data_IF_499122846183
#
_entry.id   IF_499122846183
#
_cell.length_a   1.000
_cell.length_b   1.000
_cell.length_c   1.000
_cell.angle_alpha   90.00
_cell.angle_beta   90.00
_cell.angle_gamma   90.00
#
_symmetry.space_group_name_H-M   'P 1'
#
loop_
_entity.id
_entity.type
_entity.pdbx_description
1 polymer ?
#
# COMPACT_ATOMS: atom_id res chain seq x y z
N UNK A 1 -8.05 -2.55 -7.76
CA UNK A 1 -6.72 -2.61 -8.24
C UNK A 1 -5.70 -3.91 -7.80
N UNK A 2 -4.43 -3.97 -8.05
CA UNK A 2 -3.87 -5.26 -7.76
C UNK A 2 -3.16 -4.79 -6.23
N UNK A 3 -3.29 -6.15 -5.46
CA UNK A 3 -3.41 -6.29 -4.28
C UNK A 3 -1.86 -5.77 -3.76
N UNK A 4 -1.54 -4.85 -2.76
CA UNK A 4 -0.10 -4.12 -2.16
C UNK A 4 0.41 -5.06 -1.60
N UNK A 5 1.55 -5.88 -1.87
CA UNK A 5 2.24 -6.77 -1.21
C UNK A 5 3.59 -6.44 -1.16
N UNK A 6 3.64 -5.72 0.17
CA UNK A 6 5.23 -5.56 0.44
C UNK A 6 5.15 -5.02 1.62
N UNK A 7 4.26 -4.22 2.84
CA UNK A 7 5.04 -3.82 4.19
C UNK A 7 5.22 -4.56 4.77
N UNK A 8 5.86 -4.44 5.98
CA UNK A 8 6.49 -5.58 7.25
C UNK A 8 6.52 -4.38 8.41
N UNK A 9 5.86 -5.03 9.17
CA UNK A 9 6.35 -4.92 10.94
C UNK A 9 7.07 -5.82 11.76
N UNK A 10 7.29 -4.99 12.88
CA UNK A 10 7.80 -5.95 14.18
C UNK A 10 6.85 -5.72 15.41
N UNK A 11 6.65 -7.17 15.62
CA UNK A 11 5.96 -6.59 16.74
C UNK A 11 6.76 -7.40 18.11
N UNK A 12 7.03 -6.05 19.21
CA UNK A 12 7.74 -6.42 20.43
C UNK A 12 6.58 -6.49 21.50
N UNK A 13 7.24 -7.89 21.74
CA UNK A 13 6.15 -8.39 23.52
C UNK A 13 7.18 -9.09 23.79
N UNK A 14 6.73 -8.63 25.53
CA UNK A 14 7.22 -9.50 26.70
C UNK A 14 6.44 -10.40 27.57
N UNK A 15 7.04 -11.33 28.31
CA UNK A 15 6.63 -12.41 29.28
C UNK A 15 7.28 -12.86 29.64
N UNK A 16 6.75 -12.94 31.47
CA UNK A 16 7.66 -13.25 32.48
C UNK A 16 6.71 -14.82 32.79
N UNK A 17 7.19 -15.97 32.79
CA UNK A 17 6.51 -16.88 33.77
C UNK A 17 7.57 -17.32 34.92
N UNK A 18 7.10 -17.94 35.96
CA UNK A 18 7.91 -18.27 36.94
C UNK A 18 8.16 -20.25 37.21
N UNK A 19 9.43 -20.70 37.60
CA UNK A 19 9.45 -21.62 37.39
C UNK A 19 10.00 -22.08 39.15
N UNK A 20 9.88 -23.23 39.49
CA UNK A 20 9.91 -23.60 40.90
C UNK A 20 10.74 -24.66 40.78
N UNK A 21 11.93 -24.45 41.88
CA UNK A 21 12.76 -25.48 41.96
C UNK A 21 12.89 -25.81 43.46
N UNK A 22 12.45 -27.26 43.44
CA UNK A 22 11.77 -28.46 44.26
C UNK A 22 13.24 -28.87 44.63
N UNK A 23 14.11 -28.20 45.81
CA UNK A 23 14.77 -28.35 47.15
C UNK A 23 13.72 -28.52 47.93
N UNK A 24 15.08 -29.11 49.21
CA UNK A 24 14.51 -28.92 50.66
C UNK A 24 14.13 -28.10 50.82
N UNK A 25 14.22 -26.78 50.68
CA UNK A 25 13.84 -25.01 50.67
C UNK A 25 13.06 -24.82 49.07
N UNK A 26 11.73 -25.24 48.44
CA UNK A 26 11.52 -24.66 47.40
C UNK A 26 11.78 -23.01 47.42
N UNK A 27 12.13 -22.78 46.03
CA UNK A 27 12.22 -21.47 45.84
C UNK A 27 11.95 -20.95 43.95
N UNK A 28 11.18 -19.96 43.74
CA UNK A 28 11.17 -19.23 42.88
C UNK A 28 11.95 -18.58 41.72
N UNK A 29 11.92 -19.19 40.86
CA UNK A 29 12.46 -17.96 39.44
C UNK A 29 11.88 -17.33 38.44
N UNK A 30 12.40 -16.33 38.26
CA UNK A 30 11.82 -15.69 37.42
C UNK A 30 12.41 -15.59 36.16
N UNK A 31 11.79 -15.99 35.20
CA UNK A 31 12.40 -16.11 33.54
C UNK A 31 11.42 -15.12 32.81
N UNK A 32 11.99 -14.12 32.41
CA UNK A 32 11.77 -13.21 31.08
C UNK A 32 12.00 -13.67 29.63
N UNK A 33 10.76 -13.32 28.65
CA UNK A 33 10.60 -13.79 27.60
C UNK A 33 10.40 -12.37 26.75
N UNK A 34 11.34 -12.34 25.41
CA UNK A 34 11.46 -10.80 24.91
C UNK A 34 11.20 -11.52 23.39
N UNK A 35 10.08 -11.17 23.12
CA UNK A 35 9.01 -11.60 21.23
C UNK A 35 9.78 -9.95 20.98
N UNK A 36 9.89 -10.82 19.26
CA UNK A 36 10.24 -10.07 18.57
C UNK A 36 9.45 -10.62 16.74
N UNK A 37 8.34 -10.57 17.16
CA UNK A 37 7.67 -10.92 15.80
C UNK A 37 7.81 -10.54 14.36
N UNK A 38 8.34 -10.57 12.83
CA UNK A 38 8.39 -10.07 12.61
C UNK A 38 6.75 -10.13 11.34
N UNK A 39 6.37 -9.26 11.29
CA UNK A 39 4.91 -9.62 10.26
C UNK A 39 4.98 -8.97 8.94
N UNK A 40 4.36 -9.65 8.41
CA UNK A 40 3.94 -9.31 6.66
C UNK A 40 3.01 -8.78 6.57
N UNK A 41 2.07 -8.01 5.89
CA UNK A 41 1.05 -7.58 5.67
C UNK A 41 0.72 -7.78 4.49
N UNK A 42 -0.64 -7.81 4.50
CA UNK A 42 -1.34 -8.31 3.12
C UNK A 42 -2.83 -7.52 2.94
N UNK A 43 -2.94 -6.32 1.72
CA UNK A 43 -3.85 -5.54 1.73
C UNK A 43 -4.92 -6.04 0.56
N UNK A 44 -5.97 -6.44 0.70
CA UNK A 44 -7.29 -6.59 -0.09
C UNK A 44 -8.55 -5.65 0.51
N UNK A 45 -9.15 -5.86 -1.10
CA UNK A 45 -10.20 -5.05 -1.17
C UNK A 45 -10.28 -3.53 -1.62
N UNK A 46 -9.35 -2.98 -1.99
CA UNK A 46 -9.10 -1.43 -2.18
C UNK A 46 -9.83 -1.53 -3.37
N UNK A 47 -11.03 -1.50 -4.28
CA UNK A 47 -11.33 -1.50 -5.35
C UNK A 47 -12.64 -0.28 -5.27
N UNK A 48 -11.89 0.62 -6.69
CA UNK A 48 -13.24 1.91 -6.64
C UNK A 48 -14.22 1.25 -7.10
N UNK A 49 -15.21 2.12 -5.96
CA UNK A 49 -17.13 1.61 -6.48
C UNK A 49 -17.55 2.64 -7.01
N UNK A 50 -17.30 4.25 -7.02
CA UNK A 50 -17.94 5.44 -7.28
C UNK A 50 -17.20 6.79 -7.33
N UNK A 51 -16.63 7.04 -8.47
CA UNK A 51 -16.05 8.29 -8.75
C UNK A 51 -16.77 9.22 -9.84
N UNK A 52 -16.38 10.41 -9.87
CA UNK A 52 -16.60 11.31 -10.86
C UNK A 52 -15.47 12.24 -11.42
N UNK A 53 -15.49 12.72 -12.24
CA UNK A 53 -14.04 13.99 -13.20
C UNK A 53 -14.67 15.07 -13.75
N UNK A 54 -14.33 16.14 -13.16
CA UNK A 54 -14.67 17.58 -13.56
C UNK A 54 -13.32 17.97 -14.46
N UNK A 55 -13.49 18.73 -15.37
CA UNK A 55 -12.15 19.60 -15.78
C UNK A 55 -12.92 20.47 -16.79
N UNK A 56 -11.54 21.33 -17.12
CA UNK A 56 -11.88 22.01 -17.94
C UNK A 56 -10.56 22.50 -19.25
N UNK A 57 -10.66 22.74 -20.36
CA UNK A 57 -9.56 22.68 -21.45
C UNK A 57 -9.83 23.69 -22.06
N UNK A 58 -8.45 24.88 -22.37
CA UNK A 58 -8.91 25.97 -22.95
C UNK A 58 -7.85 26.05 -23.74
N UNK A 59 -8.09 26.06 -25.73
CA UNK A 59 -6.86 25.86 -26.44
C UNK A 59 -6.76 26.98 -27.28
N UNK A 60 -5.86 27.24 -28.30
CA UNK A 60 -5.55 27.92 -29.34
C UNK A 60 -4.97 26.99 -30.33
N UNK A 61 -5.79 27.80 -31.71
CA UNK A 61 -4.66 27.33 -32.84
C UNK A 61 -3.95 28.18 -33.05
N UNK A 62 -2.71 27.86 -33.68
CA UNK A 62 -1.05 28.44 -34.35
C UNK A 62 -0.73 28.40 -35.60
N UNK A 63 -1.64 28.36 -36.16
CA UNK A 63 -1.28 27.97 -37.76
C UNK A 63 -0.16 29.37 -38.15
N UNK A 64 -0.40 30.56 -37.28
CA UNK A 64 1.00 31.19 -38.18
C UNK A 64 2.58 30.51 -37.88
N UNK A 65 2.78 29.43 -36.62
CA UNK A 65 4.09 29.08 -36.49
C UNK A 65 4.01 27.65 -37.26
N UNK A 66 2.75 26.65 -37.27
CA UNK A 66 2.74 25.68 -37.70
C UNK A 66 1.05 25.41 -38.42
N UNK A 67 0.87 25.39 -39.51
CA UNK A 67 0.18 25.17 -40.06
C UNK A 67 -0.83 23.53 -39.14
N UNK A 68 -1.71 23.45 -38.34
CA UNK A 68 -2.72 23.03 -37.65
C UNK A 68 -2.31 22.63 -36.28
N UNK A 69 -1.50 23.16 -35.79
CA UNK A 69 -0.51 23.16 -34.72
C UNK A 69 -1.24 24.18 -33.68
N UNK A 70 -2.43 23.13 -32.02
CA UNK A 70 -3.31 23.51 -31.65
C UNK A 70 -2.18 23.53 -30.03
N UNK A 71 -2.65 24.26 -28.99
CA UNK A 71 -1.96 24.16 -27.92
C UNK A 71 -2.93 24.44 -27.04
N UNK A 72 -3.15 23.22 -25.74
CA UNK A 72 -4.18 23.46 -25.18
C UNK A 72 -3.48 23.23 -23.80
N UNK A 73 -4.12 24.34 -22.82
CA UNK A 73 -4.29 23.79 -21.11
C UNK A 73 -5.47 23.51 -20.95
N UNK A 74 -4.75 22.11 -20.04
CA UNK A 74 -6.78 21.44 -19.54
C UNK A 74 -6.31 21.53 -17.63
N UNK A 75 -7.06 21.45 -16.97
CA UNK A 75 -6.89 21.32 -15.46
C UNK A 75 -8.14 20.29 -14.95
N UNK A 76 -7.80 19.44 -14.66
CA UNK A 76 -9.07 18.58 -14.06
C UNK A 76 -8.85 18.14 -12.77
N UNK A 77 -10.11 17.85 -11.65
CA UNK A 77 -9.90 17.53 -10.82
C UNK A 77 -11.01 15.85 -10.70
N UNK A 78 -10.17 14.87 -9.93
CA UNK A 78 -11.15 13.49 -10.14
C UNK A 78 -11.38 13.30 -8.75
N UNK A 79 -12.33 12.37 -8.57
CA UNK A 79 -12.53 12.12 -7.15
C UNK A 79 -13.42 10.65 -7.31
N UNK A 80 -12.81 9.87 -6.55
CA UNK A 80 -13.35 8.44 -6.65
C UNK A 80 -13.18 7.69 -5.15
N UNK A 81 -14.19 7.30 -4.58
CA UNK A 81 -13.97 6.10 -3.36
C UNK A 81 -13.91 4.77 -3.82
N UNK A 82 -13.09 4.29 -2.63
CA UNK A 82 -12.72 2.88 -2.81
C UNK A 82 -14.13 2.04 -1.50
N UNK A 83 -14.05 0.84 -1.83
CA UNK A 83 -14.48 0.06 -0.98
C UNK A 83 -13.41 -0.44 0.17
N UNK A 84 -14.56 -1.72 0.98
CA UNK A 84 -13.74 -1.12 2.27
C UNK A 84 -12.38 -2.02 2.04
N UNK A 85 -11.45 -1.58 2.02
CA UNK A 85 -9.58 -1.62 1.99
C UNK A 85 -9.27 -2.45 3.57
N UNK A 86 -9.22 -4.19 3.05
CA UNK A 86 -8.17 -4.53 4.72
C UNK A 86 -6.89 -4.75 4.85
N UNK A 87 -6.36 -4.64 5.24
CA UNK A 87 -5.23 -4.82 6.12
C UNK A 87 -5.04 -5.45 7.28
N UNK A 88 -4.15 -7.03 6.67
CA UNK A 88 -4.13 -8.13 7.81
C UNK A 88 -2.55 -8.36 7.80
N UNK A 89 -2.52 -8.85 8.78
CA UNK A 89 -1.27 -9.22 9.37
C UNK A 89 -0.99 -10.22 10.74
N UNK A 90 -0.29 -10.85 10.40
CA UNK A 90 0.12 -11.87 11.71
C UNK A 90 2.11 -12.21 11.96
N UNK A 91 2.52 -12.57 12.99
CA UNK A 91 3.59 -13.02 13.17
C UNK A 91 3.67 -14.18 14.22
N UNK A 92 4.89 -14.97 14.57
CA UNK A 92 5.48 -15.87 15.41
C UNK A 92 6.62 -15.45 15.83
N UNK A 93 6.61 -15.65 16.89
CA UNK A 93 8.06 -15.83 17.08
C UNK A 93 8.70 -16.66 19.09
N UNK A 94 10.27 -17.50 18.81
CA UNK A 94 10.48 -18.45 19.66
C UNK A 94 11.58 -17.87 20.46
N UNK A 95 11.51 -17.63 21.70
CA UNK A 95 11.93 -16.95 22.96
C UNK A 95 12.77 -17.85 23.64
N UNK A 96 13.70 -17.46 24.27
CA UNK A 96 14.11 -18.76 25.26
C UNK A 96 14.94 -17.79 26.45
N UNK A 97 14.43 -17.94 27.61
CA UNK A 97 14.93 -17.70 28.75
C UNK A 97 15.81 -18.54 29.61
N UNK A 98 16.76 -17.84 30.38
CA UNK A 98 17.38 -19.06 31.19
C UNK A 98 17.35 -18.62 32.79
N UNK A 99 17.98 -19.81 33.39
CA UNK A 99 17.89 -19.40 35.28
C UNK A 99 19.53 -20.32 35.65
N UNK A 100 19.31 -20.23 37.03
CA UNK A 100 20.80 -21.00 37.54
C UNK A 100 20.24 -21.85 38.62
N UNK A 101 20.35 -22.88 38.80
CA UNK A 101 20.04 -23.70 39.72
C UNK A 101 21.36 -24.30 40.49
N UNK A 102 21.38 -24.00 41.82
CA UNK A 102 22.50 -24.81 42.21
C UNK A 102 21.70 -25.09 43.77
N UNK A 103 21.68 -26.55 44.26
CA UNK A 103 22.11 -28.03 43.47
C UNK A 103 21.19 -27.90 42.20
N UNK A 104 21.18 -29.23 41.22
CA UNK A 104 20.52 -29.75 40.51
C UNK A 104 19.23 -29.74 41.05
N UNK A 105 18.10 -30.72 40.58
CA UNK A 105 16.92 -30.94 40.92
C UNK A 105 15.75 -31.22 39.96
N UNK A 106 14.47 -31.27 40.79
CA UNK A 106 13.03 -31.19 40.16
C UNK A 106 13.27 -29.73 39.88
N UNK A 107 12.27 -29.04 38.79
CA UNK A 107 11.93 -27.77 38.02
C UNK A 107 10.01 -28.23 37.75
N UNK A 108 9.43 -27.14 38.59
CA UNK A 108 7.71 -27.12 38.22
C UNK A 108 7.68 -26.04 37.38
N UNK A 109 6.98 -26.24 36.19
CA UNK A 109 7.24 -25.13 35.15
C UNK A 109 5.70 -25.35 34.60
N UNK A 110 5.33 -23.75 33.66
CA UNK A 110 4.12 -24.05 33.27
C UNK A 110 4.12 -24.87 32.24
N UNK A 111 3.17 -25.34 31.56
CA UNK A 111 2.69 -25.88 30.79
C UNK A 111 2.94 -25.02 29.19
N UNK A 112 3.14 -23.54 28.95
CA UNK A 112 3.37 -22.42 28.40
C UNK A 112 4.75 -22.13 28.29
N UNK A 113 5.42 -22.90 28.80
CA UNK A 113 6.97 -22.95 28.73
C UNK A 113 7.46 -24.76 28.15
N UNK A 114 8.53 -24.76 27.16
CA UNK A 114 8.88 -25.72 26.72
C UNK A 114 10.55 -26.06 27.82
N UNK A 115 11.00 -26.81 28.42
CA UNK A 115 12.18 -27.12 28.83
C UNK A 115 13.20 -27.75 28.03
N UNK A 116 14.42 -26.60 27.70
CA UNK A 116 15.22 -27.25 26.52
C UNK A 116 16.42 -27.87 27.41
N UNK A 117 17.28 -28.86 26.21
CA UNK A 117 17.87 -29.47 26.61
C UNK A 117 19.58 -28.78 27.20
N UNK A 118 19.92 -29.04 28.53
CA UNK A 118 19.85 -31.07 29.26
C UNK A 118 18.86 -31.04 30.21
N UNK A 119 17.48 -30.13 30.33
CA UNK A 119 16.58 -30.09 31.18
C UNK A 119 15.95 -31.71 30.32
N UNK A 120 15.89 -32.74 31.69
CA UNK A 120 14.94 -33.66 31.38
C UNK A 120 13.32 -33.84 31.34
N UNK A 121 12.14 -33.81 30.22
CA UNK A 121 11.11 -33.65 30.42
C UNK A 121 10.52 -35.00 31.64
N UNK A 122 10.28 -34.88 33.25
CA UNK A 122 9.97 -36.28 33.90
C UNK A 122 8.63 -36.41 33.94
N UNK A 123 7.57 -35.05 33.53
CA UNK A 123 6.16 -35.12 33.42
C UNK A 123 5.32 -33.80 33.00
N UNK A 124 4.20 -33.54 33.24
CA UNK A 124 3.45 -32.29 32.63
C UNK A 124 4.27 -31.38 33.62
N UNK A 125 4.88 -30.39 33.25
CA UNK A 125 5.58 -29.20 33.75
C UNK A 125 6.27 -29.57 35.19
N UNK A 126 6.89 -30.84 34.77
CA UNK A 126 8.14 -31.29 35.75
C UNK A 126 9.33 -31.51 34.50
N UNK A 127 10.29 -30.90 34.89
CA UNK A 127 11.58 -31.21 34.15
C UNK A 127 12.78 -31.47 35.68
N UNK A 128 13.90 -32.22 35.39
CA UNK A 128 15.39 -32.53 36.10
C UNK A 128 16.13 -31.73 35.70
N UNK A 129 16.70 -30.70 36.36
CA UNK A 129 18.16 -30.52 36.07
C UNK A 129 19.41 -31.58 36.41
N UNK A 130 19.82 -32.11 35.81
CA UNK A 130 21.44 -33.09 36.25
C UNK A 130 21.59 -32.67 37.08
N UNK A 131 22.62 -31.61 37.47
CA UNK A 131 22.95 -30.85 38.67
C UNK A 131 22.94 -29.55 38.52
N UNK A 132 24.27 -29.06 39.16
CA UNK A 132 23.67 -27.47 39.40
C UNK A 132 24.71 -26.57 38.04
N UNK A 133 23.45 -25.51 37.60
CA UNK A 133 24.51 -25.12 35.86
C UNK A 133 22.40 -24.58 35.53
N UNK A 134 23.38 -23.77 34.71
CA UNK A 134 22.09 -23.39 33.72
C UNK A 134 21.20 -23.87 32.75
N UNK A 135 19.74 -23.45 33.08
CA UNK A 135 19.13 -24.25 31.87
C UNK A 135 18.29 -23.05 31.33
N UNK A 136 18.07 -23.70 30.60
CA UNK A 136 16.82 -22.89 29.20
C UNK A 136 15.24 -23.50 29.08
N UNK A 137 14.49 -22.45 28.90
CA UNK A 137 13.11 -22.67 28.44
C UNK A 137 12.59 -21.91 27.32
N UNK A 138 11.99 -22.66 26.41
CA UNK A 138 11.69 -21.84 25.00
C UNK A 138 9.57 -21.67 25.72
N UNK A 139 10.04 -20.09 25.20
CA UNK A 139 8.46 -19.88 25.13
C UNK A 139 7.96 -19.28 23.10
N UNK A 140 6.73 -20.05 23.25
CA UNK A 140 5.99 -19.69 21.62
C UNK A 140 5.17 -17.90 21.95
N UNK A 141 5.39 -16.97 20.96
CA UNK A 141 4.31 -15.65 21.07
C UNK A 141 4.00 -15.94 18.95
N UNK A 142 2.71 -15.54 19.46
CA UNK A 142 1.99 -15.80 17.93
C UNK A 142 0.79 -14.71 18.21
N UNK A 143 0.43 -13.35 16.86
CA UNK A 143 0.19 -12.12 17.40
C UNK A 143 -1.01 -12.11 15.71
N UNK A 144 -1.85 -11.76 16.21
CA UNK A 144 -2.28 -11.66 13.95
C UNK A 144 -3.52 -10.30 14.41
N UNK A 145 -3.79 -9.54 13.60
CA UNK A 145 -4.40 -8.11 13.56
C UNK A 145 -5.07 -8.59 12.13
N UNK A 146 -5.87 -7.27 12.36
CA UNK A 146 -6.99 -7.26 11.25
C UNK A 146 -7.78 -5.54 11.09
N UNK A 147 -7.07 -4.50 10.60
CA UNK A 147 -7.83 -3.37 10.70
C UNK A 147 -8.70 -3.39 8.51
N UNK A 148 -10.24 -2.73 8.81
CA UNK A 148 -10.48 -2.22 7.78
C UNK A 148 -11.00 -1.05 7.52
N UNK A 149 -11.00 -0.63 6.62
CA UNK A 149 -11.78 1.00 6.59
C UNK A 149 -12.03 1.26 4.64
N UNK A 150 -13.17 2.48 4.66
CA UNK A 150 -13.65 2.83 3.61
C UNK A 150 -12.55 3.87 3.58
N UNK A 151 -12.98 4.56 1.81
CA UNK A 151 -11.25 5.33 1.93
C UNK A 151 -12.03 6.25 0.33
N UNK A 152 -11.50 7.38 -0.05
CA UNK A 152 -11.15 8.44 -1.29
C UNK A 152 -9.89 8.27 -1.76
N UNK A 153 -9.65 8.95 -2.90
CA UNK A 153 -8.95 9.18 -3.85
C UNK A 153 -9.06 10.73 -4.16
N UNK A 154 -8.66 12.03 -4.60
CA UNK A 154 -8.63 12.97 -4.81
C UNK A 154 -7.36 13.37 -5.68
N UNK A 155 -7.43 13.67 -6.74
CA UNK A 155 -6.74 14.00 -8.01
C UNK A 155 -6.83 15.16 -8.97
N UNK A 156 -6.25 15.97 -8.20
CA UNK A 156 -5.72 17.56 -8.98
C UNK A 156 -4.77 17.34 -10.29
N UNK A 157 -4.94 17.36 -11.34
CA UNK A 157 -4.06 17.30 -13.22
C UNK A 157 -4.21 18.70 -13.54
N UNK A 158 -3.11 19.07 -13.95
CA UNK A 158 -2.86 20.33 -14.89
C UNK A 158 -1.83 19.91 -16.07
N UNK A 159 -2.64 19.93 -17.41
CA UNK A 159 -2.03 19.44 -18.73
C UNK A 159 -1.33 20.52 -19.68
N UNK A 160 -0.13 20.59 -20.01
CA UNK A 160 0.00 21.25 -21.51
C UNK A 160 0.21 20.25 -22.76
N UNK A 161 -0.56 20.71 -23.32
CA UNK A 161 -0.73 19.72 -24.55
C UNK A 161 -0.85 20.52 -25.85
N UNK A 162 0.15 19.53 -26.83
CA UNK A 162 -0.05 20.52 -28.34
C UNK A 162 -0.53 19.05 -28.93
N UNK A 163 -1.49 19.45 -30.17
CA UNK A 163 -2.28 18.43 -30.88
C UNK A 163 -1.88 19.56 -32.74
N UNK A 164 -1.50 18.09 -33.03
CA UNK A 164 -1.43 18.73 -34.17
C UNK A 164 -2.62 18.00 -35.61
N UNK A 165 -2.90 19.11 -36.03
CA UNK A 165 -4.56 18.99 -37.01
C UNK A 165 -3.71 18.71 -38.17
N UNK A 166 -4.03 17.42 -38.63
CA UNK A 166 -3.96 17.20 -40.02
C UNK A 166 -4.90 17.73 -41.22
N UNK A 167 -5.45 19.12 -41.18
CA UNK A 167 -6.11 19.51 -41.97
C UNK A 167 -6.26 19.37 -44.06
N UNK A 168 -7.35 18.21 -44.06
CA UNK A 168 -7.35 18.33 -45.99
C UNK A 168 -8.41 18.86 -46.13
N UNK A 169 -8.59 18.55 -47.52
CA UNK A 169 -9.88 19.17 -48.27
C UNK A 169 -11.00 18.61 -48.16
N UNK A 170 -10.70 17.72 -47.43
CA UNK A 170 -12.04 16.30 -46.54
C UNK A 170 -12.38 16.79 -45.31
N UNK A 171 -13.77 16.58 -45.41
CA UNK A 171 -14.62 16.11 -43.40
C UNK A 171 -14.01 15.55 -42.80
N UNK A 172 -12.65 15.27 -43.02
CA UNK A 172 -12.12 14.33 -42.03
C UNK A 172 -10.45 15.30 -41.62
N UNK A 173 -10.48 15.22 -40.65
CA UNK A 173 -9.53 15.79 -39.89
C UNK A 173 -8.63 15.02 -38.35
N UNK A 174 -7.82 14.24 -39.49
CA UNK A 174 -7.19 13.10 -38.16
C UNK A 174 -6.02 14.31 -37.25
N UNK A 175 -5.95 13.69 -36.00
CA UNK A 175 -5.46 15.04 -35.10
C UNK A 175 -4.50 13.76 -34.06
N UNK A 176 -2.86 14.37 -33.90
CA UNK A 176 -2.02 13.25 -33.30
C UNK A 176 -1.26 14.71 -32.48
N UNK A 177 -1.20 14.11 -31.25
CA UNK A 177 -0.32 14.97 -30.23
C UNK A 177 -0.22 14.19 -28.52
N UNK A 178 0.24 15.03 -27.82
CA UNK A 178 0.32 14.47 -26.65
C UNK A 178 0.68 15.64 -25.75
N UNK A 179 0.68 15.44 -24.20
CA UNK A 179 0.96 16.30 -23.48
C UNK A 179 1.73 16.26 -21.82
N UNK A 180 2.52 16.98 -21.50
CA UNK A 180 3.01 16.95 -20.12
C UNK A 180 2.38 17.74 -19.34
N UNK A 181 2.73 17.46 -17.80
CA UNK A 181 1.74 17.94 -16.88
C UNK A 181 2.28 17.40 -15.74
N UNK A 182 1.72 17.86 -14.54
CA UNK A 182 1.69 17.34 -13.21
C UNK A 182 0.39 16.72 -12.77
N UNK A 183 0.39 15.68 -11.94
CA UNK A 183 -0.80 15.39 -10.92
C UNK A 183 -0.55 15.48 -10.04
N UNK A 184 -1.48 15.60 -8.85
CA UNK A 184 -1.51 15.70 -6.95
C UNK A 184 -2.41 14.75 -6.45
N UNK A 185 -2.11 13.41 -5.97
CA UNK A 185 -3.28 12.98 -6.05
C UNK A 185 -3.27 12.89 -3.77
N UNK A 186 -4.58 13.04 -3.50
CA UNK A 186 -4.34 12.90 -2.34
C UNK A 186 -5.03 11.52 -1.61
N UNK A 187 -4.92 10.84 -1.23
CA UNK A 187 -5.08 9.25 -0.43
C UNK A 187 -5.80 9.14 0.81
N UNK A 188 -6.91 9.49 0.95
CA UNK A 188 -7.53 9.32 2.56
C UNK A 188 -8.48 7.72 2.53
N UNK A 189 -7.65 7.01 4.05
CA UNK A 189 -8.49 5.78 3.97
C UNK A 189 -8.43 5.54 5.23
N UNK A 190 -8.27 6.66 5.87
CA UNK A 190 -8.34 6.48 7.38
C UNK A 190 -7.26 5.30 8.12
N UNK A 191 -7.68 5.00 8.82
CA UNK A 191 -6.69 4.26 9.92
C UNK A 191 -5.67 2.96 8.87
N UNK A 192 -5.93 2.58 7.82
CA UNK A 192 -5.63 2.06 6.66
C UNK A 192 -4.29 2.83 5.93
N UNK A 193 -4.86 3.99 5.42
CA UNK A 193 -3.83 4.24 4.32
C UNK A 193 -3.39 6.27 4.21
N UNK A 194 -2.93 6.90 4.41
CA UNK A 194 -3.23 8.55 4.29
C UNK A 194 -1.75 9.26 3.34
N UNK A 195 -1.79 10.07 2.50
CA UNK A 195 -0.80 10.10 1.84
C UNK A 195 -1.27 11.22 0.66
N UNK A 196 -0.50 12.31 -0.01
CA UNK A 196 -0.61 13.04 -0.61
C UNK A 196 1.16 13.43 -1.69
N UNK A 197 0.95 12.61 -2.61
CA UNK A 197 1.79 12.86 -3.61
C UNK A 197 1.62 13.27 -4.88
N UNK A 198 2.37 14.13 -5.44
CA UNK A 198 2.65 14.72 -7.02
C UNK A 198 3.90 13.82 -7.89
N UNK A 199 2.79 14.08 -9.18
CA UNK A 199 4.01 12.77 -9.97
C UNK A 199 3.90 14.03 -11.33
N UNK A 200 5.17 13.60 -12.17
CA UNK A 200 4.74 14.04 -13.34
C UNK A 200 3.85 13.09 -14.07
N UNK A 201 2.96 13.43 -15.24
CA UNK A 201 2.31 13.06 -15.88
C UNK A 201 2.75 13.81 -17.05
N UNK A 202 2.55 12.21 -18.58
CA UNK A 202 2.00 12.67 -19.67
C UNK A 202 1.20 12.10 -20.84
N UNK A 203 0.57 12.52 -21.63
CA UNK A 203 0.04 12.07 -22.33
C UNK A 203 0.42 11.86 -24.13
N UNK A 204 -0.20 11.13 -24.61
CA UNK A 204 -0.02 11.09 -25.93
C UNK A 204 -1.58 10.21 -26.50
N UNK A 205 -2.11 10.82 -27.77
CA UNK A 205 -3.15 10.62 -28.47
C UNK A 205 -2.94 10.85 -29.59
N UNK A 206 -4.07 9.88 -30.38
CA UNK A 206 -4.32 10.61 -32.09
C UNK A 206 -5.96 10.28 -32.06
N UNK A 207 -6.59 11.25 -32.87
CA UNK A 207 -8.11 11.10 -32.83
C UNK A 207 -8.41 11.85 -34.65
N UNK A 208 -9.67 11.47 -34.83
CA UNK A 208 -10.01 11.59 -35.90
C UNK A 208 -11.63 12.50 -35.65
N UNK A 209 -11.60 13.74 -36.06
CA UNK A 209 -12.55 14.87 -36.00
C UNK A 209 -13.27 14.50 -37.29
N UNK A 210 -14.66 14.54 -37.36
CA UNK A 210 -15.88 14.72 -38.70
C UNK A 210 -16.63 15.98 -38.58
N UNK A 211 -16.41 16.59 -39.24
CA UNK A 211 -17.24 18.11 -39.40
C UNK A 211 -18.97 17.80 -39.92
N UNK A 212 -19.70 17.78 -39.23
CA UNK A 212 -21.27 17.15 -39.38
C UNK A 212 -21.70 18.22 -40.05
N UNK A 213 -21.59 19.81 -40.08
CA UNK A 213 -21.93 20.88 -39.86
C UNK A 213 -21.30 21.90 -39.75
N UNK A 214 -21.17 23.13 -40.67
CA UNK A 214 -20.29 24.22 -40.71
C UNK A 214 -19.86 24.79 -39.43
N UNK A 215 -20.47 23.97 -38.56
CA UNK A 215 -20.31 24.84 -37.01
C UNK A 215 -20.12 23.40 -35.58
N UNK A 216 -20.20 22.50 -36.53
CA UNK A 216 -20.27 21.37 -35.67
C UNK A 216 -19.48 20.22 -36.26
N UNK A 217 -18.45 19.63 -35.12
CA UNK A 217 -17.20 18.90 -35.40
C UNK A 217 -18.27 17.62 -34.13
N UNK A 218 -17.91 16.14 -34.44
CA UNK A 218 -17.52 15.06 -33.67
C UNK A 218 -16.12 14.58 -34.29
N UNK A 219 -15.69 14.09 -32.56
CA UNK A 219 -14.94 13.74 -32.60
C UNK A 219 -14.35 12.37 -32.19
N UNK A 220 -13.63 11.56 -32.57
CA UNK A 220 -13.41 10.12 -31.97
C UNK A 220 -11.91 10.24 -31.41
N UNK A 221 -11.50 10.08 -30.33
CA UNK A 221 -10.12 9.93 -30.23
C UNK A 221 -9.49 8.70 -29.36
N UNK A 222 -8.00 8.20 -29.12
CA UNK A 222 -7.91 7.42 -28.15
C UNK A 222 -6.69 8.20 -27.59
N UNK A 223 -6.58 7.81 -26.59
CA UNK A 223 -5.34 8.73 -25.51
C UNK A 223 -5.09 7.72 -24.49
N UNK A 224 -3.73 7.80 -24.60
CA UNK A 224 -2.81 7.24 -23.33
C UNK A 224 -2.36 7.88 -22.18
N UNK A 225 -2.63 8.00 -21.37
CA UNK A 225 -2.33 9.31 -20.23
C UNK A 225 -1.23 7.93 -18.93
N UNK A 226 0.02 8.25 -18.63
CA UNK A 226 0.57 7.73 -17.92
C UNK A 226 1.05 8.89 -16.72
N UNK A 227 0.89 8.62 -15.39
CA UNK A 227 0.91 9.49 -14.12
C UNK A 227 2.36 9.44 -13.28
N UNK A 228 2.98 8.03 -13.90
CA UNK A 228 3.77 7.90 -12.42
C UNK A 228 3.61 6.70 -11.66
N UNK A 229 4.48 6.53 -11.04
CA UNK A 229 4.19 5.77 -9.19
C UNK A 229 4.30 6.48 -8.38
N UNK A 230 3.20 6.27 -7.93
CA UNK A 230 2.84 6.49 -6.10
C UNK A 230 3.30 6.43 -5.28
N UNK A 231 3.96 6.77 -4.00
CA UNK A 231 3.69 6.07 -3.20
C UNK A 231 3.10 6.00 -1.97
N UNK A 232 2.98 4.62 -1.57
CA UNK A 232 1.33 4.68 -0.09
C UNK A 232 2.33 4.06 0.86
N UNK A 233 2.17 5.37 2.06
CA UNK A 233 3.06 4.90 3.25
C UNK A 233 1.84 3.96 4.17
N UNK A 234 1.92 3.01 4.53
CA UNK A 234 1.53 2.12 5.24
C UNK A 234 2.08 2.06 6.71
N UNK A 235 0.58 2.11 7.68
CA UNK A 235 1.08 1.77 8.79
C UNK A 235 1.47 0.61 9.39
N UNK A 236 2.37 0.69 10.52
CA UNK A 236 2.90 -0.09 10.87
C UNK A 236 2.51 -0.19 12.68
N UNK A 237 2.84 -2.16 13.05
CA UNK A 237 2.50 -2.21 14.75
C UNK A 237 3.56 -1.79 15.66
N UNK A 238 4.40 -1.40 14.44
CA UNK A 238 5.36 -0.91 15.66
C UNK A 238 5.94 0.97 15.61
N UNK A 239 4.98 1.38 14.93
CA UNK A 239 4.68 2.94 14.42
C UNK A 239 5.53 3.28 13.53
N UNK A 240 6.12 2.59 12.93
CA UNK A 240 7.19 3.34 11.79
C UNK A 240 6.55 2.80 10.33
N UNK A 241 6.51 3.83 9.39
CA UNK A 241 5.62 3.00 8.31
C UNK A 241 6.44 2.96 7.40
N UNK A 242 6.03 2.03 7.02
CA UNK A 242 6.46 1.47 5.46
C UNK A 242 6.01 2.03 4.14
N UNK A 243 6.64 2.06 3.01
CA UNK A 243 6.08 2.99 1.52
C UNK A 243 6.18 1.73 0.62
N UNK A 244 4.75 2.08 0.18
CA UNK A 244 4.84 0.64 -0.98
C UNK A 244 5.36 1.72 -2.26
N UNK A 245 5.53 1.45 -3.70
CA UNK A 245 4.96 1.83 -5.09
C UNK A 245 4.66 1.40 -5.75
N UNK A 246 3.75 2.22 -6.47
CA UNK A 246 2.24 1.92 -7.71
C UNK A 246 2.16 2.77 -8.86
N UNK A 247 2.51 2.01 -9.77
CA UNK A 247 2.28 2.74 -11.04
C UNK A 247 1.23 3.27 -11.81
N UNK A 248 0.39 4.34 -11.75
CA UNK A 248 -0.70 4.90 -11.85
C UNK A 248 -0.81 4.73 -13.82
N UNK A 249 -1.46 4.20 -15.00
CA UNK A 249 -1.62 4.70 -15.97
C UNK A 249 -2.76 3.79 -16.81
N UNK A 250 -3.33 4.34 -17.99
CA UNK A 250 -4.57 4.25 -18.65
C UNK A 250 -4.63 4.63 -19.61
N UNK A 251 -5.73 3.67 -20.26
CA UNK A 251 -6.31 3.84 -21.71
C UNK A 251 -7.48 4.77 -22.10
N UNK A 252 -7.48 5.47 -22.65
CA UNK A 252 -9.46 6.08 -22.62
C UNK A 252 -9.60 6.12 -24.27
N UNK A 253 -10.83 5.69 -24.68
CA UNK A 253 -11.52 6.46 -25.76
C UNK A 253 -12.33 7.40 -25.30
N UNK A 254 -12.29 8.16 -26.29
CA UNK A 254 -12.86 9.45 -26.02
C UNK A 254 -14.07 10.07 -27.89
N UNK A 255 -14.99 10.48 -27.02
CA UNK A 255 -16.11 10.82 -27.92
C UNK A 255 -16.02 12.47 -27.91
N UNK A 256 -16.21 13.29 -28.45
CA UNK A 256 -16.13 15.20 -28.49
C UNK A 256 -17.07 15.46 -29.04
N UNK A 257 -17.82 16.48 -28.59
CA UNK A 257 -18.60 17.26 -29.74
C UNK A 257 -18.24 18.42 -29.56
N UNK A 258 -17.78 19.59 -30.47
CA UNK A 258 -16.99 20.57 -30.65
C UNK A 258 -18.13 21.51 -31.20
N UNK A 259 -17.98 22.52 -30.86
CA UNK A 259 -18.84 23.72 -31.50
C UNK A 259 -17.80 24.69 -31.74
N UNK A 260 -18.01 25.11 -33.07
CA UNK A 260 -17.22 26.53 -33.47
C UNK A 260 -18.10 27.92 -33.37
N UNK A 261 -17.47 28.73 -32.47
CA UNK A 261 -18.10 30.25 -32.78
C UNK A 261 -17.66 30.88 -33.48
#
# INVERSE_FOLDING_TARGET
MAPVTGGGGVVNAARTETVVHQTIAPHNHTLAFVFTAVTNFNMTGADAETGFVVGATVGREYDNIMPGLRLEFEGSFRRNNFGLATLAGGGADTDTASSAFNPGGNITHPLSITPLAPLTVVGPGVANAAGAGTYAFQANFVTNFTVADEGNVQTWALMANAWFDLTNDSDFTPYVGGGIGYAISKFDGGAVYDGVDGNFAWQVGAGLNIDVSEDTQIGLGYRYFDAGDVELTLPTPSGTPVSAEQDVRGSSVLLQLTHKL
#
